data_IF_006474784497
#
_entry.id   IF_006474784497
#
_cell.length_a   1.000
_cell.length_b   1.000
_cell.length_c   1.000
_cell.angle_alpha   90.00
_cell.angle_beta   90.00
_cell.angle_gamma   90.00
#
_symmetry.space_group_name_H-M   'P 1'
#
loop_
_entity.id
_entity.type
_entity.pdbx_description
1 polymer ?
#
# COMPACT_ATOMS: atom_id res chain seq x y z
N UNK A 1 -1.18 0.15 24.69
CA UNK A 1 0.07 0.63 24.02
C UNK A 1 0.08 -0.42 22.91
N UNK A 2 0.80 -1.29 23.17
CA UNK A 2 1.05 -2.22 21.79
C UNK A 2 -0.10 -2.95 21.34
N UNK A 3 -1.12 -3.09 21.35
CA UNK A 3 -2.37 -3.29 20.79
C UNK A 3 -2.83 -2.47 19.55
N UNK A 4 -2.53 -0.89 20.13
CA UNK A 4 -2.51 0.00 19.11
C UNK A 4 -1.71 0.09 17.93
N UNK A 5 -0.24 -0.38 17.95
CA UNK A 5 0.65 -0.10 16.80
C UNK A 5 0.60 -1.26 15.93
N UNK A 6 0.10 -2.57 16.33
CA UNK A 6 -0.39 -3.63 15.55
C UNK A 6 -1.99 -3.27 14.81
N UNK A 7 -2.70 -2.36 15.06
CA UNK A 7 -3.68 -2.01 14.69
C UNK A 7 -3.16 -1.02 13.34
N UNK A 8 -2.25 -0.13 13.89
CA UNK A 8 -2.05 0.75 12.95
C UNK A 8 -1.16 -0.29 11.97
N UNK A 9 0.10 -0.97 11.90
CA UNK A 9 0.74 -2.19 10.99
C UNK A 9 -0.59 -2.67 10.06
N UNK A 10 -1.59 -3.10 10.93
CA UNK A 10 -2.88 -3.93 10.23
C UNK A 10 -3.23 -3.01 9.21
N UNK A 11 -4.15 -1.83 9.20
CA UNK A 11 -4.64 -0.80 8.49
C UNK A 11 -3.62 -0.23 7.51
N UNK A 12 -2.13 -0.06 7.90
CA UNK A 12 -1.59 0.53 6.61
C UNK A 12 -1.08 -0.76 5.45
N UNK A 13 -1.06 -2.01 5.79
CA UNK A 13 -0.31 -3.13 5.37
C UNK A 13 -1.88 -3.05 4.59
N UNK A 14 -3.03 -2.71 4.90
CA UNK A 14 -3.96 -3.42 4.01
C UNK A 14 -3.95 -2.34 2.99
N UNK A 15 -4.17 -1.13 3.35
CA UNK A 15 -4.22 0.18 2.11
C UNK A 15 -3.17 0.04 1.48
N UNK A 16 -1.94 -0.46 1.47
CA UNK A 16 -0.92 -0.06 0.80
C UNK A 16 -1.22 -1.72 -0.48
N UNK A 17 -1.75 -2.35 0.38
CA UNK A 17 -1.85 -3.59 -0.56
C UNK A 17 -2.97 -3.42 -2.01
N UNK A 18 -4.08 -2.70 -0.95
CA UNK A 18 -5.58 -1.92 -2.06
C UNK A 18 -5.12 -1.22 -3.11
N UNK A 19 -4.05 -0.34 -2.53
CA UNK A 19 -3.64 0.58 -3.56
C UNK A 19 -2.60 -0.07 -4.86
N UNK A 20 -1.82 -0.87 -4.18
CA UNK A 20 -1.08 -2.10 -4.82
C UNK A 20 -2.02 -2.73 -5.84
N UNK A 21 -2.89 -3.21 -5.93
CA UNK A 21 -4.12 -4.28 -6.29
C UNK A 21 -4.85 -2.76 -7.02
N UNK A 22 -5.07 -1.89 -7.38
CA UNK A 22 -5.59 -0.91 -8.32
C UNK A 22 -4.84 -1.00 -9.32
N UNK A 23 -4.11 -0.31 -9.13
CA UNK A 23 -2.93 0.28 -9.76
C UNK A 23 -2.55 -1.42 -11.08
N UNK A 24 -2.38 -2.06 -9.78
CA UNK A 24 -2.13 -3.23 -10.76
C UNK A 24 -3.30 -4.30 -12.01
N UNK A 25 -4.33 -3.99 -11.79
CA UNK A 25 -5.44 -4.13 -12.89
C UNK A 25 -5.52 -3.06 -13.35
N UNK A 26 -5.23 -1.26 -13.28
CA UNK A 26 -5.01 -0.63 -14.24
C UNK A 26 -4.06 -1.27 -15.38
N UNK A 27 -2.62 -1.15 -15.09
CA UNK A 27 -1.92 -1.78 -15.75
C UNK A 27 -2.21 -2.79 -16.45
N UNK A 28 -2.78 -4.01 -16.09
CA UNK A 28 -3.13 -5.55 -16.45
C UNK A 28 -4.18 -4.77 -17.68
N UNK A 29 -5.20 -4.40 -17.38
CA UNK A 29 -6.69 -4.36 -17.75
C UNK A 29 -7.10 -3.13 -18.73
N UNK A 30 -6.82 -2.50 -18.22
CA UNK A 30 -7.15 -0.55 -18.67
C UNK A 30 -5.61 -0.44 -19.99
N UNK A 31 -4.40 -0.43 -19.24
CA UNK A 31 -3.00 0.19 -20.08
C UNK A 31 -2.36 -1.28 -20.96
N UNK A 32 -2.62 -2.11 -20.64
CA UNK A 32 -2.06 -3.90 -21.06
C UNK A 32 -0.57 -3.42 -21.39
N UNK A 33 -0.25 -2.94 -20.07
CA UNK A 33 1.12 -3.21 -19.57
C UNK A 33 1.53 -4.31 -19.10
N UNK A 34 1.78 -5.06 -19.75
CA UNK A 34 1.98 -6.47 -19.01
C UNK A 34 3.50 -6.33 -17.75
N UNK A 35 4.49 -5.38 -17.88
CA UNK A 35 5.74 -5.34 -17.16
C UNK A 35 5.94 -4.67 -16.41
N UNK A 36 4.77 -3.27 -16.11
CA UNK A 36 4.13 -2.62 -15.12
C UNK A 36 3.66 -3.22 -14.11
N UNK A 37 2.39 -4.37 -14.49
CA UNK A 37 1.28 -4.74 -13.68
C UNK A 37 2.75 -6.19 -12.90
N UNK A 38 3.60 -6.89 -13.60
CA UNK A 38 4.45 -7.47 -13.19
C UNK A 38 5.29 -7.09 -11.59
N UNK A 39 5.47 -5.66 -12.50
CA UNK A 39 6.42 -5.10 -10.82
C UNK A 39 5.38 -4.52 -9.95
N UNK A 40 4.22 -4.87 -10.13
CA UNK A 40 3.66 -4.23 -9.29
C UNK A 40 3.05 -5.25 -8.27
N UNK A 41 3.23 -6.20 -8.88
CA UNK A 41 2.70 -8.28 -8.23
C UNK A 41 3.97 -8.13 -7.19
N UNK A 42 5.29 -8.14 -7.85
CA UNK A 42 6.67 -7.85 -6.68
C UNK A 42 6.20 -6.94 -5.89
N UNK A 43 5.86 -6.48 -5.81
CA UNK A 43 6.13 -4.80 -4.92
C UNK A 43 5.26 -5.72 -3.79
N UNK A 44 3.64 -5.91 -4.02
CA UNK A 44 2.78 -6.91 -3.68
C UNK A 44 3.12 -8.01 -2.56
N UNK A 45 3.56 -8.91 -3.34
CA UNK A 45 3.91 -9.96 -2.71
C UNK A 45 5.18 -9.62 -1.68
N UNK A 46 6.43 -8.64 -2.22
CA UNK A 46 7.40 -8.45 -1.44
C UNK A 46 6.87 -7.72 0.10
N UNK A 47 5.97 -6.60 -0.25
CA UNK A 47 5.08 -6.74 1.01
C UNK A 47 4.23 -7.19 2.11
N UNK A 48 3.51 -7.84 1.26
CA UNK A 48 2.78 -9.26 1.90
C UNK A 48 3.95 -10.51 3.28
N UNK A 49 5.60 -10.75 2.35
CA UNK A 49 6.60 -11.54 3.04
C UNK A 49 7.15 -10.33 3.82
N UNK A 50 7.34 -9.04 3.66
CA UNK A 50 7.62 -8.06 4.63
C UNK A 50 6.74 -8.14 6.20
N UNK A 51 5.40 -8.10 5.93
CA UNK A 51 4.34 -8.14 7.00
C UNK A 51 4.25 -9.59 7.25
N UNK A 52 4.18 -10.70 6.56
CA UNK A 52 4.24 -11.91 7.49
C UNK A 52 5.04 -12.38 8.30
N UNK A 53 6.20 -11.44 8.49
CA UNK A 53 7.05 -12.03 9.25
C UNK A 53 6.54 -11.59 10.81
N UNK A 54 5.16 -10.97 10.83
CA UNK A 54 4.17 -10.46 12.31
C UNK A 54 3.22 -11.35 12.82
N UNK A 55 3.21 -11.87 13.83
CA UNK A 55 2.29 -12.62 14.61
C UNK A 55 1.10 -12.73 14.04
N UNK A 56 0.45 -13.44 12.72
CA UNK A 56 -0.49 -12.76 11.88
C UNK A 56 -2.31 -12.87 13.71
N UNK A 57 -2.00 -13.70 13.67
CA UNK A 57 -2.90 -13.66 15.06
C UNK A 57 -3.09 -12.05 16.30
N UNK A 58 -1.87 -11.31 16.11
CA UNK A 58 -1.95 -9.98 16.36
C UNK A 58 -2.68 -8.77 15.75
N UNK A 59 -2.37 -8.82 14.43
CA UNK A 59 -2.66 -8.47 13.56
C UNK A 59 -4.48 -8.19 13.55
N UNK A 60 -4.91 -9.40 13.49
CA UNK A 60 -6.47 -10.19 13.37
C UNK A 60 -6.92 -9.13 14.41
N UNK A 61 -6.40 -9.88 15.95
CA UNK A 61 -7.36 -9.51 17.46
C UNK A 61 -7.21 -8.06 17.57
N UNK A 62 -6.09 -7.22 16.33
CA UNK A 62 -5.97 -6.00 16.52
C UNK A 62 -7.39 -5.12 15.95
N UNK A 63 -7.65 -5.86 14.40
CA UNK A 63 -8.84 -5.33 13.79
C UNK A 63 -10.10 -5.03 14.56
N UNK A 64 -10.30 -3.62 14.57
CA UNK A 64 -11.75 -3.52 14.91
C UNK A 64 -13.03 -2.88 13.96
N UNK A 65 -13.57 -3.50 13.52
CA UNK A 65 -14.50 -3.33 12.59
C UNK A 65 -15.41 -2.53 13.28
N UNK A 66 -16.06 -2.73 13.97
CA UNK A 66 -17.46 -2.39 14.50
C UNK A 66 -16.83 -0.74 14.80
N UNK A 67 -15.89 -0.75 15.20
CA UNK A 67 -15.44 1.13 15.77
C UNK A 67 -14.91 2.14 14.75
N UNK A 68 -14.72 1.17 13.52
CA UNK A 68 -14.27 1.64 12.31
C UNK A 68 -15.17 2.17 11.37
N UNK A 69 -16.75 2.48 11.55
CA UNK A 69 -17.84 2.89 10.53
C UNK A 69 -16.85 3.98 9.89
N UNK A 70 -16.42 3.73 8.86
CA UNK A 70 -15.93 5.03 7.81
C UNK A 70 -17.43 5.21 7.34
N UNK A 71 -17.51 6.83 7.43
CA UNK A 71 -18.84 7.22 7.14
C UNK A 71 -18.61 7.30 5.21
N UNK A 72 -19.33 6.56 4.61
CA UNK A 72 -19.51 6.32 3.13
C UNK A 72 -19.94 7.61 2.55
N UNK A 73 -18.56 8.75 2.67
CA UNK A 73 -19.30 9.97 1.75
C UNK A 73 -19.17 9.54 0.29
N UNK A 74 -20.68 9.23 -0.03
CA UNK A 74 -20.58 9.12 -1.84
C UNK A 74 -20.45 10.70 -2.16
N UNK A 75 -19.33 11.04 -2.49
CA UNK A 75 -18.84 12.24 -3.49
C UNK A 75 -19.08 12.08 -4.94
N UNK A 76 -20.33 12.34 -5.44
CA UNK A 76 -19.99 12.72 -6.78
C UNK A 76 -18.74 12.58 -7.88
N UNK A 77 -17.65 11.91 -7.89
CA UNK A 77 -16.69 11.54 -8.36
C UNK A 77 -16.92 12.59 -9.91
N UNK A 78 -15.69 13.35 -9.81
CA UNK A 78 -15.76 13.64 -11.46
C UNK A 78 -15.76 12.55 -12.63
N UNK A 79 -15.25 12.61 -13.64
CA UNK A 79 -14.79 11.93 -14.51
C UNK A 79 -12.68 12.40 -14.09
N UNK A 80 -12.36 11.05 -13.46
CA UNK A 80 -11.05 11.28 -12.83
C UNK A 80 -10.05 10.37 -14.12
N UNK A 81 -8.75 11.24 -14.97
CA UNK A 81 -8.21 10.43 -16.12
C UNK A 81 -7.16 9.31 -15.68
N UNK A 82 -7.44 8.23 -15.70
CA UNK A 82 -6.92 7.25 -15.42
C UNK A 82 -4.85 7.41 -15.27
N UNK A 83 -4.26 8.29 -15.61
CA UNK A 83 -3.35 9.29 -15.04
C UNK A 83 -3.45 9.42 -13.29
N UNK A 84 -4.30 10.36 -13.47
CA UNK A 84 -4.84 10.65 -11.34
C UNK A 84 -5.03 9.52 -11.06
N UNK A 85 -6.16 8.61 -11.54
CA UNK A 85 -6.35 7.60 -10.93
C UNK A 85 -4.86 6.77 -9.98
N UNK A 86 -3.89 6.09 -10.98
CA UNK A 86 -2.71 5.64 -10.94
C UNK A 86 -2.04 6.64 -9.75
N UNK A 87 -1.77 8.11 -9.68
CA UNK A 87 -1.12 8.75 -8.98
C UNK A 87 -1.58 8.54 -7.96
N UNK A 88 -2.78 8.80 -7.71
CA UNK A 88 -3.65 8.76 -6.19
C UNK A 88 -3.27 7.67 -5.56
N UNK A 89 -3.31 6.71 -6.33
CA UNK A 89 -3.35 5.37 -5.54
C UNK A 89 -1.30 4.48 -5.21
N UNK A 90 -0.61 5.19 -5.75
CA UNK A 90 1.14 5.42 -5.70
C UNK A 90 1.02 5.84 -4.54
N UNK A 91 0.65 7.72 -4.63
CA UNK A 91 0.67 8.22 -3.02
C UNK A 91 0.03 7.32 -2.14
N UNK A 92 -1.32 7.07 -1.64
CA UNK A 92 -1.27 6.65 -0.73
C UNK A 92 -0.80 5.10 -0.37
N UNK A 93 0.02 4.45 -1.07
CA UNK A 93 0.74 3.66 -1.21
C UNK A 93 1.80 3.88 -0.56
N UNK A 94 2.86 4.92 -1.12
CA UNK A 94 3.61 5.27 -0.21
C UNK A 94 3.99 5.93 0.87
N UNK A 95 2.52 7.04 1.42
CA UNK A 95 1.80 6.79 2.62
C UNK A 95 2.14 6.06 3.60
N UNK A 96 1.29 4.93 3.31
CA UNK A 96 0.99 4.03 3.92
C UNK A 96 2.45 3.22 4.52
N UNK A 97 3.22 2.47 3.49
CA UNK A 97 4.71 2.14 2.85
C UNK A 97 5.64 3.00 4.11
N UNK A 98 5.01 4.71 4.54
CA UNK A 98 6.09 5.69 5.37
C UNK A 98 5.19 5.12 6.68
N UNK A 99 4.41 5.05 7.20
CA UNK A 99 3.52 4.69 7.92
C UNK A 99 4.22 3.31 8.95
N UNK A 100 4.37 2.44 7.91
CA UNK A 100 4.91 0.88 8.25
C UNK A 100 6.46 0.93 8.36
N UNK A 101 6.94 1.88 7.86
CA UNK A 101 8.55 2.07 7.81
C UNK A 101 8.74 2.50 9.41
N UNK A 102 8.38 3.30 10.26
CA UNK A 102 7.95 3.98 11.62
C UNK A 102 7.49 3.33 12.71
N UNK A 103 6.84 2.53 12.00
CA UNK A 103 5.65 1.76 13.58
C UNK A 103 6.72 0.42 13.80
N UNK A 104 6.79 -0.22 12.80
CA UNK A 104 7.54 -1.46 12.48
C UNK A 104 8.96 -1.49 13.16
N UNK A 105 9.06 -1.10 12.86
CA UNK A 105 10.79 0.08 13.51
C UNK A 105 10.91 -0.41 14.84
N UNK A 106 9.48 0.02 15.77
CA UNK A 106 9.50 0.31 17.02
C UNK A 106 9.77 -1.37 17.65
N UNK A 107 9.43 -2.69 16.85
CA UNK A 107 9.38 -3.91 17.29
C UNK A 107 10.94 -4.59 16.76
N UNK A 108 11.11 -4.33 15.58
CA UNK A 108 12.73 -4.03 15.18
C UNK A 108 13.17 -3.47 14.28
N UNK A 109 14.49 -2.95 14.26
CA UNK A 109 14.99 -1.80 13.16
C UNK A 109 15.57 -1.97 11.76
N UNK A 110 15.26 -3.57 11.77
CA UNK A 110 15.59 -4.18 10.77
C UNK A 110 14.09 -4.03 9.14
N UNK A 111 13.39 -4.08 9.69
CA UNK A 111 12.35 -3.35 8.99
C UNK A 111 12.29 -2.38 8.52
N UNK A 112 12.85 -1.27 8.76
CA UNK A 112 12.92 0.34 8.19
C UNK A 112 13.82 0.23 6.66
N UNK A 113 14.68 -0.38 6.95
CA UNK A 113 15.63 -0.41 5.40
C UNK A 113 14.85 -1.60 4.14
N UNK A 114 13.86 -2.64 4.54
CA UNK A 114 13.17 -3.57 3.89
C UNK A 114 11.67 -2.36 3.12
N UNK A 115 11.44 -1.42 3.99
CA UNK A 115 9.64 -0.95 3.78
C UNK A 115 10.26 0.25 3.06
N UNK A 116 11.62 0.82 3.38
CA UNK A 116 12.06 2.58 2.74
C UNK A 116 12.52 1.81 1.37
N UNK A 117 13.05 0.34 1.12
CA UNK A 117 13.53 0.36 -0.41
C UNK A 117 12.34 -0.33 -0.94
N UNK A 118 11.27 -0.64 -0.28
CA UNK A 118 9.89 -1.39 -1.30
C UNK A 118 9.18 0.31 -1.13
N UNK A 119 9.59 1.11 -1.13
CA UNK A 119 8.86 2.90 -1.04
C UNK A 119 9.51 2.87 -2.03
N UNK A 120 11.23 3.17 -2.03
CA UNK A 120 11.65 3.27 -3.69
C UNK A 120 11.32 2.87 -4.72
N UNK A 121 11.14 1.70 -4.83
CA UNK A 121 10.66 0.96 -5.94
C UNK A 121 9.00 1.66 -6.52
N UNK A 122 8.77 2.00 -5.50
CA UNK A 122 7.16 2.64 -5.87
C UNK A 122 7.05 3.70 -6.34
N UNK A 123 8.05 5.00 -5.79
CA UNK A 123 8.95 5.75 -6.51
C UNK A 123 9.40 5.53 -7.67
N UNK A 124 9.71 4.96 -8.49
CA UNK A 124 10.49 4.22 -9.41
C UNK A 124 9.09 4.19 -10.47
N UNK A 125 8.91 3.20 -10.19
CA UNK A 125 7.67 2.76 -10.52
C UNK A 125 6.80 3.78 -10.95
N UNK A 126 5.88 4.81 -10.25
CA UNK A 126 5.06 5.67 -10.31
C UNK A 126 5.53 7.12 -11.39
N UNK A 127 7.20 6.76 -11.12
CA UNK A 127 7.86 8.01 -12.55
C UNK A 127 8.18 7.61 -13.80
N UNK A 128 7.74 5.93 -13.96
CA UNK A 128 8.22 5.42 -14.60
C UNK A 128 6.85 6.03 -15.84
N UNK A 129 5.50 4.83 -14.98
CA UNK A 129 4.07 4.89 -15.36
C UNK A 129 3.39 6.60 -15.56
N UNK A 130 4.13 7.58 -14.91
CA UNK A 130 3.29 9.01 -14.84
C UNK A 130 4.34 9.84 -15.18
N UNK A 131 5.18 9.54 -15.30
CA UNK A 131 6.46 10.55 -16.30
C UNK A 131 6.47 10.57 -17.70
N UNK A 132 5.85 11.47 -18.25
CA UNK A 132 6.07 11.47 -19.55
C UNK A 132 7.35 11.69 -20.57
N UNK A 133 7.94 10.86 -21.73
CA UNK A 133 8.10 11.66 -22.42
C UNK A 133 6.56 12.99 -23.07
#
# INVERSE_FOLDING_TARGET
MQKGLYRIIDANYNRAREGLRVCEDIFRFLLCDGEAAIRVKRIRRTLARIIGKFPTYLLLSARNVEKNGAKFKMSTTPKVEVKELLRRNFQRVTESLRVLEETTSIFEPGYKKELMRLRFKVYELEKLSLGGK
#
